data_IF_695148366853
#
_entry.id   IF_695148366853
#
_cell.length_a   1.000
_cell.length_b   1.000
_cell.length_c   1.000
_cell.angle_alpha   90.00
_cell.angle_beta   90.00
_cell.angle_gamma   90.00
#
_symmetry.space_group_name_H-M   'P 1'
#
loop_
_entity.id
_entity.type
_entity.pdbx_description
1 polymer ?
#
# COMPACT_ATOMS: atom_id res chain seq x y z
N UNK A 1 5.81 14.00 8.56
CA UNK A 1 6.91 13.48 8.36
C UNK A 1 7.05 12.80 7.48
N UNK A 2 7.71 12.79 6.14
CA UNK A 2 7.67 11.73 5.24
C UNK A 2 8.28 10.14 6.22
N UNK A 3 7.35 9.40 6.82
CA UNK A 3 7.87 8.06 7.18
C UNK A 3 9.09 7.62 6.36
N UNK A 4 10.73 7.24 6.88
CA UNK A 4 11.45 6.82 6.16
C UNK A 4 11.46 5.61 5.99
N UNK A 5 12.08 4.63 4.81
CA UNK A 5 11.63 3.34 4.35
C UNK A 5 12.35 2.61 6.13
N UNK A 6 13.10 2.83 6.80
CA UNK A 6 13.26 2.19 8.26
C UNK A 6 12.25 2.28 9.06
N UNK A 7 11.48 3.42 9.20
CA UNK A 7 10.03 3.69 10.21
C UNK A 7 9.13 3.28 9.73
N UNK A 8 8.80 2.69 8.75
CA UNK A 8 7.73 2.06 8.18
C UNK A 8 7.78 0.82 7.97
N UNK A 9 8.75 -0.07 7.94
CA UNK A 9 9.27 -1.09 7.98
C UNK A 9 9.19 -1.90 9.67
N UNK A 10 9.54 -0.88 9.69
CA UNK A 10 9.62 -0.92 11.92
C UNK A 10 8.43 -1.03 12.44
N UNK A 11 7.33 0.05 12.06
CA UNK A 11 5.94 0.31 12.79
C UNK A 11 5.22 -0.69 11.76
N UNK A 12 5.42 -1.63 10.99
CA UNK A 12 4.94 -2.44 10.32
C UNK A 12 5.48 -4.00 11.14
N UNK A 13 6.61 -3.69 12.09
CA UNK A 13 6.56 -4.58 12.86
C UNK A 13 7.94 -5.74 12.05
N UNK A 14 7.96 -5.61 10.74
CA UNK A 14 8.69 -6.35 10.15
C UNK A 14 10.19 -6.62 10.52
N UNK A 15 10.91 -5.65 10.85
CA UNK A 15 12.34 -5.51 11.21
C UNK A 15 12.33 -4.98 12.52
N UNK A 16 13.98 -4.72 13.29
CA UNK A 16 14.26 -3.77 14.20
C UNK A 16 15.23 -2.80 13.14
N UNK A 17 15.78 -2.53 14.36
CA UNK A 17 16.48 -0.95 13.90
C UNK A 17 17.90 -1.92 14.05
N UNK A 18 18.62 -2.30 14.41
CA UNK A 18 19.60 -3.19 14.44
C UNK A 18 19.31 -3.85 12.81
N UNK A 19 18.33 -4.83 12.86
CA UNK A 19 18.39 -5.45 11.62
C UNK A 19 18.44 -4.73 10.32
N UNK A 20 17.55 -3.37 10.25
CA UNK A 20 18.03 -2.33 9.35
C UNK A 20 19.33 -1.89 9.09
N UNK A 21 19.30 -1.36 10.06
CA UNK A 21 21.59 -0.38 9.67
C UNK A 21 22.20 -1.90 9.41
N UNK A 22 22.17 -3.63 9.76
CA UNK A 22 22.74 -4.44 9.11
C UNK A 22 22.65 -4.63 7.71
N UNK A 23 20.79 -4.77 7.21
CA UNK A 23 20.52 -4.58 6.09
C UNK A 23 20.96 -3.00 5.06
N UNK A 24 21.79 -2.26 5.82
CA UNK A 24 21.80 -0.85 5.24
C UNK A 24 23.34 -1.23 5.16
N UNK A 25 24.38 -1.87 5.95
CA UNK A 25 25.51 -2.43 5.91
C UNK A 25 25.89 -3.13 4.23
N UNK A 26 25.39 -4.01 4.21
CA UNK A 26 25.04 -5.42 3.33
C UNK A 26 24.61 -4.83 2.49
N UNK A 27 23.47 -3.93 2.05
CA UNK A 27 23.81 -2.79 0.93
C UNK A 27 24.78 -2.33 0.25
N UNK A 28 25.61 -1.76 1.47
CA UNK A 28 26.82 -0.60 1.07
C UNK A 28 28.01 -1.36 0.40
N UNK A 29 28.00 -2.61 0.65
CA UNK A 29 28.73 -3.63 0.38
C UNK A 29 28.79 -4.25 -0.96
N UNK A 30 27.39 -4.77 -1.25
CA UNK A 30 26.81 -5.67 -2.16
C UNK A 30 26.34 -5.20 -3.09
N UNK A 31 25.75 -3.70 -2.93
CA UNK A 31 25.30 -3.17 -3.87
C UNK A 31 23.23 -3.69 -3.75
N UNK A 32 22.74 -3.23 -4.80
CA UNK A 32 20.93 -3.27 -5.21
C UNK A 32 20.43 -2.23 -4.34
N UNK A 33 19.09 -2.73 -4.20
CA UNK A 33 17.87 -2.36 -3.07
C UNK A 33 18.13 -2.61 -2.16
N UNK A 34 17.51 -2.25 -1.18
CA UNK A 34 17.39 -2.15 0.13
C UNK A 34 16.38 -3.97 0.71
N UNK A 35 15.88 -3.99 0.28
CA UNK A 35 14.83 -4.93 0.20
C UNK A 35 15.20 -6.62 -0.19
N UNK A 36 16.25 -6.34 -1.50
CA UNK A 36 17.53 -7.56 -1.48
C UNK A 36 18.25 -7.40 -0.57
N UNK A 37 18.91 -6.73 0.39
CA UNK A 37 19.60 -7.64 1.72
C UNK A 37 18.80 -7.81 2.79
N UNK A 38 17.48 -7.18 2.69
CA UNK A 38 16.75 -7.68 3.94
C UNK A 38 16.36 -9.23 3.49
N UNK A 39 15.83 -9.26 1.71
CA UNK A 39 15.81 -11.15 2.03
C UNK A 39 16.88 -12.04 1.90
N UNK A 40 18.03 -11.33 1.49
CA UNK A 40 19.29 -12.15 1.83
C UNK A 40 19.72 -12.12 3.26
N UNK A 41 19.58 -11.46 3.89
CA UNK A 41 19.91 -11.55 5.59
C UNK A 41 18.76 -12.40 6.10
N UNK A 42 18.00 -12.81 5.70
CA UNK A 42 16.29 -13.66 6.05
C UNK A 42 15.62 -12.77 7.18
N UNK A 43 15.35 -11.81 6.76
CA UNK A 43 15.03 -10.49 7.67
C UNK A 43 13.76 -10.41 7.33
N UNK A 44 13.16 -10.41 6.15
CA UNK A 44 11.73 -10.36 5.44
C UNK A 44 11.64 -11.08 4.38
N UNK A 45 10.56 -11.77 4.21
CA UNK A 45 10.16 -12.60 3.03
C UNK A 45 9.76 -11.81 1.92
N UNK A 46 10.03 -12.29 0.89
CA UNK A 46 10.14 -11.78 -0.60
C UNK A 46 8.37 -10.96 -0.40
N UNK A 47 7.65 -11.92 -0.38
CA UNK A 47 5.99 -11.84 -0.36
C UNK A 47 5.45 -10.88 0.49
N UNK A 48 5.98 -10.86 1.95
CA UNK A 48 6.06 -9.57 2.89
C UNK A 48 6.28 -8.27 2.40
N UNK A 49 7.51 -8.65 1.96
CA UNK A 49 8.03 -7.27 1.21
C UNK A 49 7.55 -6.83 0.23
N UNK A 50 6.95 -7.39 -0.60
CA UNK A 50 6.05 -7.14 -1.88
C UNK A 50 4.62 -6.91 -1.51
N UNK A 51 4.15 -7.36 -0.28
CA UNK A 51 3.26 -6.80 0.09
C UNK A 51 3.07 -5.30 0.83
N UNK A 52 4.12 -5.27 1.53
CA UNK A 52 4.57 -3.94 2.41
C UNK A 52 4.84 -2.72 1.26
N UNK A 53 5.87 -3.42 0.17
CA UNK A 53 5.92 -2.33 -0.49
C UNK A 53 4.48 -1.92 -1.59
N UNK A 54 3.55 -2.47 -1.81
CA UNK A 54 2.22 -2.18 -2.42
C UNK A 54 1.81 -1.80 -1.95
N UNK A 55 1.50 -1.64 -0.43
CA UNK A 55 0.90 -0.71 0.59
C UNK A 55 1.66 0.60 0.45
N UNK A 56 2.83 0.71 0.88
CA UNK A 56 3.50 1.93 0.37
C UNK A 56 3.42 2.73 -0.52
N UNK A 57 3.15 1.91 -1.50
CA UNK A 57 3.42 2.57 -2.87
C UNK A 57 2.34 3.05 -4.01
N UNK A 58 1.14 2.44 -3.20
CA UNK A 58 -0.14 2.32 -3.81
C UNK A 58 -0.13 1.67 -5.40
N UNK A 59 0.38 0.92 -5.20
CA UNK A 59 0.59 -0.11 -6.50
C UNK A 59 0.34 -1.90 -6.51
N UNK A 60 -0.33 -2.15 -6.76
CA UNK A 60 -0.82 -3.60 -6.48
C UNK A 60 0.74 -4.51 -6.95
N UNK A 61 1.34 -5.27 -5.94
CA UNK A 61 2.08 -6.16 -5.83
C UNK A 61 1.86 -7.52 -7.17
N UNK A 62 3.01 -8.03 -7.24
CA UNK A 62 2.72 -9.25 -8.78
C UNK A 62 3.29 -10.31 -7.25
N UNK A 63 2.29 -11.54 -7.43
CA UNK A 63 2.11 -12.76 -6.77
C UNK A 63 3.70 -13.76 -7.42
N UNK A 64 4.72 -14.28 -6.74
CA UNK A 64 5.64 -15.18 -7.45
C UNK A 64 5.15 -16.40 -8.37
N UNK A 65 4.46 -16.84 -8.19
CA UNK A 65 3.60 -17.54 -9.64
C UNK A 65 3.22 -17.22 -10.57
N UNK A 66 2.96 -15.79 -10.94
CA UNK A 66 2.77 -14.56 -11.86
C UNK A 66 4.11 -14.35 -12.20
N UNK A 67 4.71 -14.44 -11.79
CA UNK A 67 6.20 -13.86 -12.52
C UNK A 67 6.64 -15.26 -13.31
N UNK A 68 6.34 -16.65 -12.30
CA UNK A 68 6.61 -17.99 -12.86
C UNK A 68 5.97 -18.45 -14.36
N UNK A 69 4.74 -17.97 -14.31
CA UNK A 69 3.74 -18.35 -15.30
C UNK A 69 3.47 -17.25 -16.60
N UNK A 70 4.08 -17.00 -17.61
CA UNK A 70 4.17 -15.89 -18.39
C UNK A 70 3.67 -16.44 -19.89
N UNK A 71 2.56 -15.64 -20.58
CA UNK A 71 2.66 -16.44 -21.43
C UNK A 71 3.67 -15.87 -23.15
N UNK A 72 4.08 -16.24 -23.29
CA UNK A 72 5.34 -16.12 -24.29
C UNK A 72 4.90 -14.84 -25.24
N UNK A 73 3.63 -15.12 -25.79
CA UNK A 73 3.17 -13.70 -26.71
C UNK A 73 2.97 -12.03 -25.77
N UNK A 74 2.58 -12.28 -24.30
CA UNK A 74 3.05 -11.02 -23.66
C UNK A 74 4.52 -10.83 -23.27
N UNK A 75 4.97 -11.89 -23.08
CA UNK A 75 6.91 -11.40 -23.35
C UNK A 75 7.16 -10.81 -24.28
N UNK A 76 6.95 -11.33 -25.52
CA UNK A 76 7.24 -10.43 -26.48
C UNK A 76 6.76 -9.07 -26.92
N UNK A 77 5.87 -8.82 -26.12
CA UNK A 77 5.58 -7.39 -26.12
C UNK A 77 6.60 -6.14 -25.70
N UNK A 78 7.38 -6.53 -24.78
CA UNK A 78 8.52 -5.59 -24.45
C UNK A 78 9.28 -6.62 -24.83
N UNK A 79 10.53 -5.55 -25.73
CA UNK A 79 11.96 -5.99 -26.59
C UNK A 79 12.84 -5.78 -25.41
N UNK A 80 13.53 -7.31 -25.13
CA UNK A 80 14.59 -7.72 -25.26
C UNK A 80 15.83 -6.66 -23.90
N UNK A 81 15.97 -5.42 -25.07
CA UNK A 81 16.99 -4.66 -24.63
C UNK A 81 16.22 -3.59 -23.47
N UNK A 82 14.99 -3.22 -23.85
CA UNK A 82 14.36 -1.98 -22.58
C UNK A 82 13.62 -3.12 -21.04
N UNK A 83 13.51 -4.65 -21.40
CA UNK A 83 13.28 -5.48 -20.24
C UNK A 83 14.61 -5.44 -19.08
N UNK A 84 15.95 -5.81 -19.77
CA UNK A 84 17.36 -5.36 -19.05
C UNK A 84 17.42 -4.25 -19.06
N UNK A 85 17.28 -3.01 -19.39
CA UNK A 85 17.94 -2.00 -19.16
C UNK A 85 17.14 -1.58 -17.79
N UNK A 86 15.61 -1.70 -18.05
CA UNK A 86 14.66 -1.07 -16.73
C UNK A 86 14.38 -2.37 -15.39
N UNK A 87 14.88 -3.31 -15.66
CA UNK A 87 15.04 -4.68 -15.23
C UNK A 87 13.08 -5.02 -15.24
N UNK A 88 12.19 -4.73 -15.82
CA UNK A 88 11.24 -5.32 -15.78
C UNK A 88 10.74 -6.47 -16.60
N UNK A 89 9.74 -6.85 -16.28
CA UNK A 89 8.74 -8.20 -16.96
C UNK A 89 7.14 -7.39 -16.99
N UNK A 90 6.72 -7.78 -18.50
CA UNK A 90 5.33 -7.82 -18.73
C UNK A 90 4.40 -9.32 -18.24
N UNK A 91 3.25 -8.62 -17.41
CA UNK A 91 2.98 -9.84 -16.64
C UNK A 91 1.63 -10.02 -17.31
N UNK A 92 0.67 -8.93 -17.97
CA UNK A 92 -0.25 -9.44 -18.96
C UNK A 92 -0.58 -8.55 -19.81
N UNK A 93 -1.75 -8.37 -20.39
CA UNK A 93 -1.91 -7.01 -21.50
C UNK A 93 -3.70 -7.17 -21.52
N UNK A 94 -4.30 -6.13 -21.42
CA UNK A 94 -5.85 -6.09 -21.83
C UNK A 94 -5.63 -5.03 -22.63
N UNK A 95 -6.09 -5.09 -23.90
CA UNK A 95 -5.99 -4.32 -25.07
C UNK A 95 -4.90 -3.24 -25.02
N UNK A 96 -4.75 -2.32 -24.24
CA UNK A 96 -4.02 -1.50 -24.53
C UNK A 96 -2.82 -1.18 -23.72
N UNK A 97 -3.70 -1.75 -22.01
CA UNK A 97 -3.02 -1.57 -21.07
C UNK A 97 -1.94 -2.91 -21.15
N UNK A 98 -0.35 -2.36 -20.69
CA UNK A 98 0.38 -4.01 -20.06
C UNK A 98 0.60 -3.60 -18.85
N UNK A 99 0.27 -4.44 -18.17
CA UNK A 99 0.60 -4.61 -16.27
C UNK A 99 2.67 -4.95 -16.09
N UNK A 100 2.85 -4.28 -16.06
CA UNK A 100 4.70 -4.12 -15.76
C UNK A 100 4.91 -4.54 -14.55
N UNK A 101 5.85 -5.49 -14.47
CA UNK A 101 6.37 -5.87 -13.17
C UNK A 101 7.72 -5.06 -12.77
N UNK A 102 7.61 -4.31 -12.09
CA UNK A 102 8.98 -2.61 -11.73
C UNK A 102 9.76 -3.39 -10.16
N UNK A 103 10.48 -3.53 -9.96
CA UNK A 103 11.45 -2.92 -8.83
C UNK A 103 11.34 -1.90 -8.22
N UNK A 104 11.23 -0.67 -9.13
CA UNK A 104 10.79 0.69 -8.89
C UNK A 104 10.03 1.58 -9.61
N UNK A 105 8.42 1.14 -8.85
CA UNK A 105 6.94 1.47 -9.58
C UNK A 105 7.04 2.97 -10.04
N UNK A 106 7.73 4.14 -9.41
CA UNK A 106 7.86 5.53 -8.96
C UNK A 106 9.07 5.95 -9.96
N UNK A 107 9.65 4.76 -10.77
CA UNK A 107 10.68 5.10 -11.84
C UNK A 107 9.52 5.80 -13.29
N UNK A 108 9.29 6.94 -12.99
CA UNK A 108 8.07 7.97 -14.34
C UNK A 108 8.90 7.56 -15.47
N UNK A 109 10.12 7.68 -15.78
CA UNK A 109 11.12 7.92 -16.25
C UNK A 109 10.96 6.62 -17.46
N UNK A 110 11.45 5.63 -16.49
CA UNK A 110 11.55 4.27 -17.64
C UNK A 110 9.79 4.07 -17.72
N UNK A 111 8.69 4.06 -17.17
CA UNK A 111 7.47 4.27 -17.22
C UNK A 111 7.38 5.00 -19.31
N UNK A 112 7.59 6.20 -18.74
CA UNK A 112 7.47 6.98 -20.42
C UNK A 112 7.94 6.12 -21.24
N UNK A 113 9.46 6.05 -21.54
CA UNK A 113 10.12 5.06 -22.42
C UNK A 113 9.83 3.85 -22.62
N UNK A 114 9.62 3.04 -21.74
CA UNK A 114 8.74 1.65 -22.43
C UNK A 114 7.44 1.95 -23.17
N UNK A 115 6.25 3.51 -22.49
CA UNK A 115 5.51 3.32 -22.93
C UNK A 115 5.68 3.70 -24.52
N UNK A 116 6.46 4.66 -24.60
CA UNK A 116 6.75 5.37 -25.52
C UNK A 116 7.02 4.22 -26.72
N UNK A 117 7.98 3.31 -26.34
CA UNK A 117 8.63 2.34 -27.64
C UNK A 117 7.74 1.15 -27.72
N UNK A 118 6.90 1.06 -26.54
CA UNK A 118 5.45 -0.41 -27.21
C UNK A 118 4.44 0.20 -27.08
N UNK A 119 4.10 1.61 -27.61
CA UNK A 119 2.74 1.81 -27.44
C UNK A 119 1.59 1.21 -26.86
N UNK A 120 2.16 0.96 -25.39
CA UNK A 120 1.32 0.65 -24.75
C UNK A 120 0.79 1.68 -23.36
N UNK A 121 -0.02 1.36 -22.46
CA UNK A 121 -0.50 2.05 -21.37
C UNK A 121 0.32 1.46 -19.89
N UNK A 122 0.89 1.74 -19.82
CA UNK A 122 1.54 0.80 -18.92
C UNK A 122 1.21 1.35 -17.30
N UNK A 123 0.78 0.05 -16.73
CA UNK A 123 0.05 -0.21 -15.15
C UNK A 123 1.61 -0.78 -14.92
N UNK A 124 2.21 0.05 -13.63
CA UNK A 124 3.05 -0.79 -13.08
C UNK A 124 2.52 -1.37 -12.08
N UNK A 125 3.36 -2.64 -11.44
CA UNK A 125 2.80 -3.62 -10.84
C UNK A 125 4.62 -3.73 -9.82
N UNK A 126 5.00 -4.10 -8.64
CA UNK A 126 5.86 -3.95 -7.59
C UNK A 126 5.82 -5.63 -7.11
N UNK A 127 7.09 -5.81 -7.54
CA UNK A 127 7.93 -6.80 -7.05
C UNK A 127 9.39 -6.49 -6.84
N UNK A 128 9.70 -7.63 -5.54
CA UNK A 128 11.44 -7.59 -5.20
C UNK A 128 12.03 -7.94 -6.86
N UNK A 129 13.08 -7.06 -6.33
CA UNK A 129 14.63 -7.01 -7.21
C UNK A 129 15.09 -8.30 -7.48
N UNK A 130 14.59 -8.86 -6.82
CA UNK A 130 15.87 -10.88 -6.82
C UNK A 130 14.71 -11.65 -7.99
N UNK A 131 13.03 -11.61 -7.40
CA UNK A 131 12.15 -12.19 -8.50
C UNK A 131 12.23 -11.72 -9.99
N UNK A 132 12.57 -10.12 -9.96
CA UNK A 132 12.36 -9.50 -11.44
C UNK A 132 13.83 -10.02 -11.87
N UNK A 133 14.92 -10.39 -11.08
CA UNK A 133 15.99 -10.58 -11.63
C UNK A 133 15.88 -12.25 -12.39
N UNK A 134 15.61 -13.27 -11.34
CA UNK A 134 14.79 -14.35 -11.69
C UNK A 134 13.72 -14.85 -13.37
N UNK A 135 12.91 -13.72 -13.44
CA UNK A 135 12.02 -13.72 -14.33
C UNK A 135 12.66 -13.30 -15.66
N UNK A 136 13.73 -12.31 -15.54
CA UNK A 136 14.77 -11.70 -16.72
C UNK A 136 15.11 -12.74 -17.16
N UNK A 137 15.82 -13.51 -16.45
CA UNK A 137 16.75 -14.81 -16.36
C UNK A 137 16.13 -16.33 -17.31
N UNK A 138 14.58 -16.33 -16.75
CA UNK A 138 14.21 -16.68 -17.56
C UNK A 138 13.56 -16.79 -18.87
N UNK A 139 13.12 -15.82 -18.99
CA UNK A 139 11.99 -14.98 -20.28
C UNK A 139 13.53 -14.52 -21.17
N UNK A 140 14.24 -13.82 -20.84
CA UNK A 140 15.02 -12.79 -21.50
C UNK A 140 16.87 -13.02 -21.39
N UNK A 141 16.90 -14.20 -20.86
CA UNK A 141 18.38 -14.71 -21.28
C UNK A 141 19.44 -14.00 -19.89
N UNK A 142 18.61 -13.11 -19.16
CA UNK A 142 19.52 -12.46 -18.56
C UNK A 142 20.49 -12.97 -17.49
N UNK A 143 21.88 -12.83 -17.76
CA UNK A 143 22.90 -13.48 -17.11
C UNK A 143 22.82 -12.81 -15.51
N UNK A 144 22.33 -13.80 -14.14
CA UNK A 144 22.24 -13.42 -12.70
C UNK A 144 23.49 -13.15 -12.51
N UNK A 145 23.84 -12.64 -11.38
CA UNK A 145 25.25 -12.66 -10.71
C UNK A 145 25.19 -13.16 -9.67
N UNK A 146 26.34 -13.97 -9.42
CA UNK A 146 26.37 -15.74 -8.62
C UNK A 146 25.55 -14.41 -6.96
N UNK A 147 25.71 -14.04 -6.22
CA UNK A 147 25.18 -12.98 -5.31
C UNK A 147 23.37 -13.43 -5.16
N UNK A 148 22.92 -13.26 -6.50
CA UNK A 148 21.75 -13.42 -6.65
C UNK A 148 21.43 -14.63 -6.74
N UNK A 149 22.25 -15.48 -7.87
CA UNK A 149 21.86 -16.62 -8.00
C UNK A 149 21.84 -17.79 -6.34
N UNK A 150 22.51 -17.45 -5.62
CA UNK A 150 22.81 -18.02 -3.87
C UNK A 150 21.30 -17.61 -3.33
N UNK A 151 20.92 -16.14 -3.40
CA UNK A 151 19.62 -15.80 -2.77
C UNK A 151 18.59 -16.33 -3.39
N UNK A 152 18.65 -16.53 -4.61
CA UNK A 152 16.83 -17.18 -5.14
C UNK A 152 17.04 -19.07 -4.83
N UNK A 153 18.69 -19.18 -4.60
CA UNK A 153 18.72 -20.90 -4.34
C UNK A 153 18.31 -21.19 -3.03
N UNK A 154 18.19 -19.95 -2.04
CA UNK A 154 17.88 -19.91 -0.58
C UNK A 154 16.70 -19.93 -0.28
N UNK A 155 15.97 -19.08 -1.18
CA UNK A 155 14.08 -18.87 -1.24
C UNK A 155 13.65 -20.37 -1.84
N UNK A 156 14.36 -21.11 -2.70
CA UNK A 156 13.21 -22.13 -2.85
C UNK A 156 12.90 -23.12 -1.64
N UNK A 157 14.21 -23.27 -0.56
CA UNK A 157 14.38 -24.23 0.46
C UNK A 157 13.46 -23.93 1.39
N UNK A 158 12.91 -22.22 1.19
CA UNK A 158 11.87 -21.77 2.33
C UNK A 158 10.49 -22.43 1.61
N UNK A 159 10.37 -22.06 0.81
CA UNK A 159 9.25 -22.24 -0.08
C UNK A 159 8.83 -23.62 0.15
N UNK A 160 9.76 -24.71 -0.22
CA UNK A 160 10.04 -26.11 -0.15
C UNK A 160 9.22 -26.93 1.46
N UNK A 161 9.34 -26.09 2.82
CA UNK A 161 8.89 -26.02 3.55
C UNK A 161 7.04 -25.69 4.29
N UNK A 162 7.03 -24.62 3.52
CA UNK A 162 5.69 -24.17 3.72
C UNK A 162 4.36 -24.60 2.25
N UNK A 163 5.19 -25.71 1.07
CA UNK A 163 4.03 -26.04 0.45
C UNK A 163 3.58 -27.76 0.92
N UNK A 164 4.33 -28.03 1.74
CA UNK A 164 4.13 -29.63 2.63
C UNK A 164 3.79 -29.27 3.73
N UNK A 165 3.60 -27.84 4.40
CA UNK A 165 2.05 -27.48 5.71
C UNK A 165 1.04 -27.41 4.32
N UNK A 166 1.10 -26.71 3.45
CA UNK A 166 -0.39 -26.38 3.24
C UNK A 166 -0.94 -27.89 2.52
N UNK A 167 0.00 -28.74 1.70
CA UNK A 167 -0.99 -29.95 1.65
C UNK A 167 -1.41 -30.77 2.23
N UNK A 168 -0.84 -30.81 3.89
CA UNK A 168 -1.35 -31.48 4.74
C UNK A 168 -3.36 -30.63 5.44
N UNK A 169 -3.38 -29.42 4.85
CA UNK A 169 -4.44 -28.30 5.47
C UNK A 169 -5.45 -28.91 4.58
N UNK A 170 -5.07 -29.09 3.36
CA UNK A 170 -5.91 -29.29 1.96
C UNK A 170 -6.62 -31.03 1.95
N UNK A 171 -5.95 -31.31 2.90
CA UNK A 171 -6.35 -33.41 2.62
C UNK A 171 -7.80 -33.14 3.81
N UNK A 172 -7.34 -32.63 4.76
CA UNK A 172 -8.67 -32.41 5.85
C UNK A 172 -10.07 -32.04 5.42
N UNK A 173 -9.89 -31.26 4.39
CA UNK A 173 -11.15 -30.57 4.50
C UNK A 173 -12.33 -30.90 3.40
N UNK A 174 -12.20 -32.05 2.94
CA UNK A 174 -12.72 -33.04 2.22
C UNK A 174 -13.66 -34.51 2.70
N UNK A 175 -13.67 -34.35 3.66
CA UNK A 175 -14.86 -35.06 5.13
C UNK A 175 -15.56 -34.42 5.76
N UNK A 176 -16.49 -33.43 5.67
CA UNK A 176 -17.41 -33.50 6.60
C UNK A 176 -18.77 -34.30 5.75
N UNK A 177 -19.63 -35.21 6.72
CA UNK A 177 -20.58 -35.61 6.28
C UNK A 177 -21.85 -34.92 6.87
N UNK A 178 -22.52 -34.46 6.27
CA UNK A 178 -23.62 -33.51 6.44
C UNK A 178 -24.54 -33.77 6.85
N UNK A 179 -25.10 -35.07 8.16
CA UNK A 179 -25.71 -35.08 8.95
C UNK A 179 -25.59 -35.06 10.15
N UNK A 180 -24.82 -34.17 10.63
CA UNK A 180 -23.85 -33.57 12.16
C UNK A 180 -23.88 -31.90 12.36
N UNK A 181 -25.13 -31.67 11.85
CA UNK A 181 -26.12 -30.20 12.51
C UNK A 181 -27.26 -30.20 13.01
N UNK A 182 -26.98 -31.20 14.32
CA UNK A 182 -27.63 -30.79 15.35
C UNK A 182 -27.26 -31.47 16.99
N UNK A 183 -27.90 -30.45 17.84
CA UNK A 183 -26.44 -30.23 19.15
C UNK A 183 -25.58 -29.49 19.26
N UNK A 184 -25.35 -28.31 19.24
CA UNK A 184 -24.34 -27.33 19.95
C UNK A 184 -25.43 -25.57 20.91
N UNK A 185 -25.68 -26.51 22.00
CA UNK A 185 -26.49 -25.47 23.14
C UNK A 185 -25.24 -24.37 22.79
N UNK A 186 -26.48 -23.30 22.92
CA UNK A 186 -26.28 -21.98 22.90
C UNK A 186 -26.33 -21.80 25.13
N UNK A 187 -24.85 -21.02 24.98
CA UNK A 187 -24.10 -20.70 26.34
C UNK A 187 -24.25 -19.31 26.23
N UNK A 188 -25.45 -18.96 26.87
CA UNK A 188 -25.28 -17.03 27.34
C UNK A 188 -24.94 -17.80 28.77
N UNK A 189 -24.10 -16.68 29.12
CA UNK A 189 -23.57 -15.93 30.10
C UNK A 189 -22.24 -15.43 29.80
N UNK A 190 -21.98 -14.14 29.59
CA UNK A 190 -21.83 -13.19 30.87
C UNK A 190 -20.29 -13.18 30.90
N UNK A 191 -19.59 -12.39 30.98
CA UNK A 191 -18.83 -11.54 31.86
C UNK A 191 -17.09 -10.45 30.99
N UNK A 192 -17.23 -9.58 30.92
CA UNK A 192 -16.09 -8.73 30.57
C UNK A 192 -15.85 -8.60 29.56
N UNK A 193 -16.00 -7.98 28.25
CA UNK A 193 -15.18 -7.22 27.42
C UNK A 193 -15.08 -5.77 27.17
N UNK A 194 -14.61 -5.09 28.51
CA UNK A 194 -14.19 -3.73 28.06
C UNK A 194 -12.86 -3.92 27.50
N UNK A 195 -12.50 -3.30 26.24
CA UNK A 195 -11.30 -3.08 26.28
C UNK A 195 -10.61 -3.84 25.14
N UNK A 196 -11.52 -3.67 24.04
CA UNK A 196 -11.07 -4.02 22.23
C UNK A 196 -11.28 -2.67 21.94
N UNK A 197 -10.84 -1.82 22.33
CA UNK A 197 -10.69 -0.38 20.99
C UNK A 197 -9.98 -1.16 20.16
N UNK A 198 -10.78 -1.60 19.10
CA UNK A 198 -10.74 -2.02 17.90
C UNK A 198 -10.09 -1.14 16.89
N UNK A 199 -8.56 -0.73 16.41
CA UNK A 199 -7.58 0.47 15.63
C UNK A 199 -8.78 -0.52 14.50
N UNK A 200 -9.01 0.53 13.85
CA UNK A 200 -9.65 0.44 12.55
C UNK A 200 -8.32 -0.28 11.24
N UNK A 201 -8.30 -1.06 11.19
CA UNK A 201 -7.13 -1.25 10.25
C UNK A 201 -7.75 -1.16 8.47
N UNK A 202 -6.56 -0.68 8.06
CA UNK A 202 -7.12 -0.28 6.72
C UNK A 202 -7.81 -0.73 5.49
N UNK A 203 -7.57 -2.37 5.79
CA UNK A 203 -8.21 -3.20 5.49
C UNK A 203 -9.74 -3.48 5.77
N UNK A 204 -10.02 -3.32 6.47
CA UNK A 204 -11.26 -3.00 7.50
C UNK A 204 -12.35 -1.65 6.66
N UNK A 205 -11.35 -0.55 6.61
CA UNK A 205 -12.26 0.20 6.67
C UNK A 205 -12.53 0.03 4.91
N UNK A 206 -11.29 -0.73 3.85
CA UNK A 206 -11.52 -1.05 2.68
C UNK A 206 -13.11 -1.21 2.42
N UNK A 207 -12.94 -3.17 3.00
CA UNK A 207 -14.12 -3.70 3.23
C UNK A 207 -15.33 -3.01 3.55
N UNK A 208 -15.06 -2.88 4.51
CA UNK A 208 -16.23 -1.45 4.92
C UNK A 208 -16.70 -0.02 3.98
N UNK A 209 -15.89 0.03 3.23
CA UNK A 209 -16.32 1.42 1.81
C UNK A 209 -17.07 0.48 1.04
N UNK A 210 -16.37 -0.82 0.47
CA UNK A 210 -16.85 -1.77 -0.59
C UNK A 210 -18.28 -2.00 -0.41
N UNK A 211 -18.82 -1.84 1.00
CA UNK A 211 -20.23 -2.51 1.21
C UNK A 211 -21.14 -1.18 2.05
N UNK A 212 -20.40 0.26 1.58
CA UNK A 212 -21.52 1.19 2.06
C UNK A 212 -22.24 1.97 0.73
N UNK A 213 -23.39 2.25 1.01
CA UNK A 213 -24.22 2.22 0.04
C UNK A 213 -24.97 3.66 -0.24
N UNK A 214 -24.15 4.54 1.28
CA UNK A 214 -24.87 5.74 1.27
C UNK A 214 -23.37 6.98 1.15
N UNK A 215 -23.48 7.90 0.32
CA UNK A 215 -22.40 8.73 0.67
C UNK A 215 -22.17 9.32 2.48
N UNK A 216 -23.20 8.95 3.40
CA UNK A 216 -23.20 9.36 4.96
C UNK A 216 -22.16 8.12 5.84
N UNK A 217 -22.48 6.73 5.37
CA UNK A 217 -21.55 5.64 5.94
C UNK A 217 -20.36 5.89 5.01
N UNK A 218 -19.95 6.02 3.73
CA UNK A 218 -18.57 6.38 3.57
C UNK A 218 -18.00 7.71 4.21
N UNK A 219 -18.49 8.54 4.42
CA UNK A 219 -17.99 9.33 5.57
C UNK A 219 -17.56 9.34 6.76
N UNK A 220 -18.38 8.50 7.39
CA UNK A 220 -18.39 7.74 9.20
C UNK A 220 -17.06 6.72 8.82
N UNK A 221 -17.19 5.99 8.02
CA UNK A 221 -16.02 5.01 7.72
C UNK A 221 -14.56 5.60 7.53
N UNK A 222 -14.64 6.54 6.58
CA UNK A 222 -13.13 7.85 6.56
C UNK A 222 -12.82 8.26 7.49
N UNK A 223 -14.16 8.75 8.58
CA UNK A 223 -13.67 9.50 9.61
C UNK A 223 -13.09 8.62 10.94
N UNK A 224 -13.71 7.78 11.14
CA UNK A 224 -13.86 6.84 12.10
C UNK A 224 -12.08 6.19 11.82
N UNK A 225 -11.58 6.29 10.60
CA UNK A 225 -10.33 5.62 10.18
C UNK A 225 -9.27 7.05 10.52
N UNK A 226 -9.58 8.26 10.06
CA UNK A 226 -8.71 9.06 10.00
C UNK A 226 -8.72 9.80 11.57
N UNK A 227 -9.73 9.69 12.39
CA UNK A 227 -9.88 9.94 13.47
C UNK A 227 -8.95 9.34 14.63
N UNK A 228 -8.14 8.29 14.40
CA UNK A 228 -7.54 7.22 15.00
C UNK A 228 -5.90 7.54 14.77
N UNK A 229 -5.72 8.01 13.37
CA UNK A 229 -4.44 8.21 12.66
C UNK A 229 -4.50 10.07 13.22
N UNK A 230 -5.59 10.76 13.14
CA UNK A 230 -5.61 12.26 13.05
C UNK A 230 -6.00 12.66 14.40
N UNK A 231 -5.24 13.94 14.90
CA UNK A 231 -5.85 14.70 16.10
C UNK A 231 -7.43 15.57 15.51
N UNK A 232 -7.23 15.52 14.36
CA UNK A 232 -8.28 16.47 13.58
C UNK A 232 -8.25 16.16 12.20
N UNK A 233 -9.80 15.10 11.49
CA UNK A 233 -9.95 14.98 10.52
C UNK A 233 -11.38 15.60 9.72
N UNK A 234 -11.26 15.89 8.73
CA UNK A 234 -12.68 16.60 7.97
C UNK A 234 -12.94 16.07 6.58
N UNK A 235 -13.50 16.18 6.57
CA UNK A 235 -14.43 15.79 5.08
C UNK A 235 -15.18 17.06 4.16
N UNK A 236 -15.16 17.72 3.29
CA UNK A 236 -15.28 18.62 3.21
C UNK A 236 -15.98 18.67 1.44
N UNK A 237 -17.01 19.50 1.22
CA UNK A 237 -17.32 19.12 -0.44
C UNK A 237 -17.08 20.90 -1.19
N UNK A 238 -15.93 20.29 -2.47
CA UNK A 238 -16.08 21.88 -3.57
C UNK A 238 -17.46 21.81 -4.18
N UNK A 239 -17.36 22.85 -4.28
CA UNK A 239 -19.47 23.16 -5.08
C UNK A 239 -18.40 24.74 -6.06
N UNK A 240 -17.79 25.01 -6.75
CA UNK A 240 -17.99 25.56 -8.12
C UNK A 240 -16.38 26.58 -7.14
N UNK A 241 -16.87 27.78 -6.15
CA UNK A 241 -16.41 29.13 -5.84
C UNK A 241 -16.54 28.88 -4.37
N UNK A 242 -17.15 27.68 -4.17
CA UNK A 242 -16.65 27.20 -2.40
C UNK A 242 -16.76 25.97 -1.71
N UNK A 243 -16.30 26.07 -1.07
CA UNK A 243 -16.25 24.73 -0.03
C UNK A 243 -16.75 24.48 0.93
N UNK A 244 -17.70 23.80 1.70
CA UNK A 244 -18.66 23.71 2.71
C UNK A 244 -18.07 22.05 3.49
N UNK A 245 -17.94 22.46 5.02
CA UNK A 245 -17.77 21.07 5.63
C UNK A 245 -19.03 20.39 5.43
N UNK A 246 -18.36 19.19 5.74
CA UNK A 246 -19.49 17.85 5.56
C UNK A 246 -19.46 17.43 6.41
N UNK A 247 -18.33 16.85 7.25
CA UNK A 247 -18.18 15.82 8.37
C UNK A 247 -16.72 15.93 9.04
N UNK A 248 -16.87 16.40 10.37
CA UNK A 248 -15.37 16.58 10.89
C UNK A 248 -15.19 15.52 12.41
N UNK A 249 -14.22 15.19 12.74
CA UNK A 249 -13.43 14.77 14.08
C UNK A 249 -12.47 15.26 14.74
N UNK A 250 -12.38 15.87 16.17
CA UNK A 250 -11.50 15.95 16.90
C UNK A 250 -11.54 14.73 17.90
N UNK A 251 -10.17 14.22 17.71
CA UNK A 251 -9.96 12.21 17.91
C UNK A 251 -11.06 11.64 17.55
N UNK A 252 -11.72 10.85 18.55
CA UNK A 252 -12.75 10.10 18.14
C UNK A 252 -14.37 11.01 18.87
N UNK A 253 -13.93 12.36 18.69
CA UNK A 253 -15.34 12.94 19.34
C UNK A 253 -16.00 13.73 17.52
N UNK A 254 -16.93 13.70 17.59
CA UNK A 254 -17.60 14.27 16.33
C UNK A 254 -17.96 16.26 16.44
N UNK A 255 -17.34 16.48 15.37
CA UNK A 255 -17.62 18.12 15.46
C UNK A 255 -19.15 18.52 14.80
N UNK A 256 -19.91 18.51 15.50
CA UNK A 256 -21.41 18.79 15.22
C UNK A 256 -21.67 20.42 14.34
N UNK A 257 -20.85 21.22 14.99
CA UNK A 257 -20.71 22.45 14.19
C UNK A 257 -20.18 22.49 13.11
N UNK A 258 -19.10 21.38 12.24
CA UNK A 258 -18.27 21.84 11.45
C UNK A 258 -19.56 21.56 9.79
N UNK A 259 -20.93 21.39 9.66
CA UNK A 259 -21.04 21.29 8.54
C UNK A 259 -21.73 22.50 8.08
N UNK A 260 -21.81 23.27 9.20
CA UNK A 260 -22.34 25.10 8.99
C UNK A 260 -20.48 25.91 8.74
N UNK A 261 -19.63 25.20 8.16
CA UNK A 261 -18.27 25.59 7.59
C UNK A 261 -18.42 25.84 6.25
N UNK A 262 -18.10 27.00 6.14
CA UNK A 262 -18.20 27.45 4.12
C UNK A 262 -16.81 28.30 4.29
N UNK A 263 -15.92 27.55 3.10
CA UNK A 263 -14.62 28.81 2.43
C UNK A 263 -15.25 29.00 1.14
N UNK A 264 -14.91 30.45 1.70
CA UNK A 264 -15.22 31.41 0.33
C UNK A 264 -13.35 30.84 -0.59
N UNK A 265 -13.57 30.48 -1.98
CA UNK A 265 -12.36 30.03 -2.76
C UNK A 265 -11.54 31.56 -3.41
N UNK A 266 -12.54 32.96 -3.23
CA UNK A 266 -12.21 34.07 -3.86
C UNK A 266 -11.27 34.32 -3.23
N UNK A 267 -10.99 33.95 -1.49
CA UNK A 267 -9.99 34.22 -0.48
C UNK A 267 -9.06 33.16 -0.68
N UNK A 268 -7.24 34.51 -0.30
CA UNK A 268 -6.24 33.51 -0.14
C UNK A 268 -5.95 32.36 0.89
N UNK A 269 -5.93 31.05 0.74
CA UNK A 269 -6.30 30.06 1.78
C UNK A 269 -5.28 28.65 1.09
N UNK A 270 -5.28 28.24 2.46
CA UNK A 270 -4.72 26.70 2.08
C UNK A 270 -5.48 25.65 1.21
N UNK A 271 -6.99 26.05 1.74
CA UNK A 271 -8.01 25.13 0.71
C UNK A 271 -8.07 25.18 -0.87
N UNK A 272 -8.01 26.85 -0.94
CA UNK A 272 -7.96 27.05 -2.00
C UNK A 272 -6.66 26.72 -3.18
N UNK A 273 -5.73 26.74 -2.41
CA UNK A 273 -4.16 25.92 -2.57
C UNK A 273 -4.41 24.58 -3.29
N UNK A 274 -5.25 23.88 -1.91
CA UNK A 274 -5.36 23.00 -2.77
C UNK A 274 -6.45 22.40 -3.81
N UNK A 275 -7.28 22.81 -4.04
CA UNK A 275 -8.64 23.10 -4.47
C UNK A 275 -7.85 23.40 -6.50
N UNK A 276 -7.35 24.49 -6.57
CA UNK A 276 -6.50 25.32 -7.81
C UNK A 276 -5.21 24.64 -8.07
N UNK A 277 -4.22 23.57 -7.01
CA UNK A 277 -3.21 22.98 -7.24
C UNK A 277 -3.56 21.51 -7.67
N UNK A 278 -5.03 20.99 -7.14
CA UNK A 278 -5.01 19.47 -7.46
C UNK A 278 -4.23 18.85 -6.55
N UNK A 279 -3.54 19.15 -5.40
CA UNK A 279 -2.38 18.22 -5.23
C UNK A 279 -2.55 18.67 -3.58
N UNK A 280 -1.72 17.64 -2.80
CA UNK A 280 -2.12 17.64 -1.25
C UNK A 280 -1.28 19.30 -0.63
N UNK A 281 -1.58 19.58 0.59
CA UNK A 281 -0.73 20.31 0.98
C UNK A 281 -0.16 19.78 1.81
N UNK A 282 1.12 20.01 2.15
CA UNK A 282 2.05 19.32 3.57
C UNK A 282 2.49 20.81 4.09
N UNK A 283 2.18 21.06 5.11
CA UNK A 283 3.32 22.00 5.77
C UNK A 283 2.05 23.00 7.13
N UNK A 284 2.17 23.73 7.61
CA UNK A 284 1.40 24.83 9.08
C UNK A 284 1.01 25.01 7.87
N UNK A 285 -0.27 25.30 8.89
CA UNK A 285 -1.43 26.45 8.58
C UNK A 285 -1.26 27.85 8.29
N UNK A 286 -0.75 28.63 7.58
CA UNK A 286 -0.56 30.04 7.71
C UNK A 286 -1.91 30.72 8.24
N UNK A 287 -1.26 31.70 9.49
CA UNK A 287 -2.21 32.34 10.14
C UNK A 287 -3.18 33.81 9.08
N UNK A 288 -4.15 33.88 9.37
CA UNK A 288 -5.20 34.91 8.81
C UNK A 288 -6.41 34.07 8.05
N UNK A 289 -7.20 34.73 7.82
CA UNK A 289 -8.39 34.67 6.95
C UNK A 289 -8.94 33.43 7.26
N UNK A 290 -9.21 32.45 5.89
CA UNK A 290 -9.90 31.24 6.33
C UNK A 290 -9.17 30.18 6.67
N UNK A 291 -8.11 30.44 7.04
CA UNK A 291 -7.71 29.24 7.49
C UNK A 291 -7.47 29.59 9.02
N UNK A 292 -7.48 30.54 9.47
CA UNK A 292 -8.11 30.69 11.43
C UNK A 292 -9.33 30.17 11.39
N UNK A 293 -10.51 30.59 10.16
CA UNK A 293 -11.78 30.14 10.67
C UNK A 293 -11.95 28.40 10.53
N UNK A 294 -10.97 27.57 9.26
CA UNK A 294 -10.84 26.03 9.66
C UNK A 294 -10.52 25.80 10.82
N UNK A 295 -9.02 26.53 11.60
CA UNK A 295 -8.94 26.09 12.73
C UNK A 295 -9.71 25.72 13.66
N UNK A 296 -10.49 27.19 13.93
CA UNK A 296 -12.00 26.98 15.20
C UNK A 296 -12.82 25.99 14.59
N UNK A 297 -13.33 25.97 13.76
CA UNK A 297 -14.16 25.15 12.89
C UNK A 297 -13.80 23.60 13.94
N UNK A 298 -12.75 23.08 13.43
CA UNK A 298 -12.52 22.07 13.63
C UNK A 298 -11.73 21.61 15.39
N UNK A 299 -12.16 22.40 16.17
CA UNK A 299 -11.84 22.61 17.77
C UNK A 299 -10.38 23.40 18.12
N UNK A 300 -10.39 24.78 17.37
CA UNK A 300 -9.77 25.73 18.03
C UNK A 300 -8.69 26.31 18.51
N UNK A 301 -7.65 25.17 18.59
CA UNK A 301 -6.20 25.26 19.29
C UNK A 301 -5.68 25.05 17.44
N UNK A 302 -4.76 25.84 17.32
CA UNK A 302 -3.60 25.48 16.05
C UNK A 302 -2.46 24.23 16.84
N UNK A 303 -2.50 23.47 15.68
CA UNK A 303 -1.97 22.38 15.93
C UNK A 303 -0.44 22.56 16.32
N UNK A 304 0.41 22.67 17.39
CA UNK A 304 1.54 22.82 17.11
C UNK A 304 2.34 22.01 16.43
N UNK A 305 3.04 22.51 15.35
CA UNK A 305 4.43 22.40 14.54
C UNK A 305 5.18 21.39 15.36
N UNK A 306 5.63 20.31 15.27
CA UNK A 306 6.51 20.13 15.12
C UNK A 306 8.17 19.77 14.40
#
# INVERSE_FOLDING_TARGET
>A
MALTLLEMLREAGLITREQFDEALLNRVVYGGKIGTSLIELGMVEEETLARFLSKKLAVPYVHPDQLENIPADIIQKVPRGLAIKYKVVPIRCDKKRLSLAMADPADLSAIDEIAFITDYIIRPLVAPEVRLLQALNRYYDYEIEERYQAIIARMKDWSGSAAEAEAEQQAHAEQIDEDELEEAVIVEDDEDYSERVGQFSIDDVSRQLADARSREEIGDILLGYLGQEFDRAALMVCRGDHVDGWKAVNGTEVVEAFPQMVVDLAQPSVIKTVVEGNSPYLGGLPPGGENDRLIAALGGKAPTAA
#
